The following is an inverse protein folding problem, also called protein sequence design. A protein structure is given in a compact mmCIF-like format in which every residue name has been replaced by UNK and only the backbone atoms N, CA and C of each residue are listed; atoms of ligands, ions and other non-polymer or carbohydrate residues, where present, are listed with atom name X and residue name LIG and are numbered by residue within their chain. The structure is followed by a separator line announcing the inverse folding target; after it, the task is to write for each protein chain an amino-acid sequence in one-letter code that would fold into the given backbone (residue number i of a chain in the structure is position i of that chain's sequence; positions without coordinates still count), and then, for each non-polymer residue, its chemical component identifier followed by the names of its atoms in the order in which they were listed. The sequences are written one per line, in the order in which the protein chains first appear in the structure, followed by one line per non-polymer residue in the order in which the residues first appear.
data_IF_338073478794
#
_entry.id   IF_338073478794
#
_cell.length_a   1.000
_cell.length_b   1.000
_cell.length_c   1.000
_cell.angle_alpha   90.00
_cell.angle_beta   90.00
_cell.angle_gamma   90.00
#
_symmetry.space_group_name_H-M   'P 1'
#
loop_
_entity.id
_entity.type
_entity.pdbx_description
1 polymer ?
#
# COMPACT_ATOMS: atom_id res chain seq x y z
N UNK A 1 -40.29 -30.44 -5.57
CA UNK A 1 -38.77 -31.55 -5.29
C UNK A 1 -37.20 -30.77 -5.76
N UNK A 2 -36.82 -30.23 -4.71
CA UNK A 2 -35.37 -30.30 -5.08
C UNK A 2 -34.43 -31.02 -5.41
N UNK A 3 -33.87 -31.42 -6.68
CA UNK A 3 -33.33 -32.22 -7.00
C UNK A 3 -31.79 -32.69 -6.21
N UNK A 4 -31.58 -33.55 -5.82
CA UNK A 4 -29.81 -34.02 -5.33
C UNK A 4 -28.89 -32.92 -5.81
N UNK A 5 -28.96 -32.60 -7.14
CA UNK A 5 -28.06 -31.50 -8.00
C UNK A 5 -28.52 -29.94 -7.11
N UNK A 6 -29.35 -29.75 -6.88
CA UNK A 6 -29.65 -28.41 -6.67
C UNK A 6 -29.46 -28.50 -4.79
N UNK A 7 -29.60 -29.34 -4.11
CA UNK A 7 -28.60 -29.34 -2.92
C UNK A 7 -27.03 -29.23 -2.48
N UNK A 8 -26.65 -29.97 -4.01
CA UNK A 8 -25.20 -29.76 -4.04
C UNK A 8 -24.85 -28.67 -4.46
N UNK A 9 -25.47 -27.65 -5.37
CA UNK A 9 -25.22 -26.56 -5.83
C UNK A 9 -25.69 -25.78 -4.97
N UNK A 10 -26.41 -25.90 -4.26
CA UNK A 10 -26.49 -24.92 -2.77
C UNK A 10 -25.54 -25.01 -1.89
N UNK A 11 -25.20 -26.09 -1.73
CA UNK A 11 -23.94 -26.20 -0.89
C UNK A 11 -22.69 -25.64 -1.46
N UNK A 12 -22.57 -25.93 -2.76
CA UNK A 12 -20.83 -25.30 -2.80
C UNK A 12 -21.55 -23.65 -3.41
N UNK A 13 -22.25 -23.18 -3.93
CA UNK A 13 -22.69 -21.86 -3.25
C UNK A 13 -22.30 -21.22 -2.65
N UNK A 14 -22.52 -21.77 -1.08
CA UNK A 14 -22.77 -21.16 0.28
C UNK A 14 -21.25 -21.20 0.85
N UNK A 15 -20.66 -22.21 0.39
CA UNK A 15 -18.93 -22.34 0.52
C UNK A 15 -18.57 -21.53 0.14
N UNK A 16 -18.29 -21.28 -1.46
CA UNK A 16 -17.64 -20.07 -1.94
C UNK A 16 -18.31 -18.77 -1.55
N UNK A 17 -19.46 -18.33 -1.47
CA UNK A 17 -19.97 -16.99 -0.21
C UNK A 17 -19.26 -16.95 1.23
N UNK A 18 -18.98 -17.95 1.37
CA UNK A 18 -18.68 -18.06 2.85
C UNK A 18 -17.01 -17.94 2.60
N UNK A 19 -16.22 -18.21 1.76
CA UNK A 19 -14.96 -17.61 1.62
C UNK A 19 -14.21 -16.58 0.20
N UNK A 20 -15.45 -16.08 -0.24
CA UNK A 20 -15.10 -14.81 -0.98
C UNK A 20 -14.70 -14.08 -0.28
N UNK A 21 -15.19 -13.06 1.21
CA UNK A 21 -15.22 -12.26 1.70
C UNK A 21 -13.40 -12.37 2.29
N UNK A 22 -13.19 -13.77 3.08
CA UNK A 22 -11.89 -13.65 3.15
C UNK A 22 -10.61 -13.59 1.84
N UNK A 23 -10.89 -14.34 0.70
CA UNK A 23 -10.02 -14.10 -0.56
C UNK A 23 -10.06 -12.35 -0.70
N UNK A 24 -11.35 -11.75 -0.46
CA UNK A 24 -11.25 -10.23 -1.14
C UNK A 24 -10.49 -9.77 -0.09
N UNK A 25 -10.56 -10.01 1.29
CA UNK A 25 -9.75 -9.40 2.81
C UNK A 25 -7.78 -9.99 2.09
N UNK A 26 -7.87 -11.04 1.90
CA UNK A 26 -6.07 -11.29 1.51
C UNK A 26 -5.64 -10.34 0.53
N UNK A 27 -6.47 -9.88 -0.79
CA UNK A 27 -6.09 -9.16 -1.67
C UNK A 27 -5.94 -7.81 -1.02
N UNK A 28 -6.81 -7.07 -0.61
CA UNK A 28 -6.47 -5.93 -0.34
C UNK A 28 -4.98 -5.81 0.65
N UNK A 29 -4.78 -6.74 1.64
CA UNK A 29 -3.62 -6.68 2.58
C UNK A 29 -2.37 -7.41 1.46
N UNK A 30 -2.63 -8.16 0.36
CA UNK A 30 -1.25 -8.53 -0.55
C UNK A 30 -1.07 -7.28 -1.54
N UNK A 31 -2.03 -6.28 -2.26
CA UNK A 31 -1.79 -5.18 -2.60
C UNK A 31 -1.42 -4.21 -1.49
N UNK A 32 -1.60 -4.35 -0.56
CA UNK A 32 -1.18 -2.82 0.40
C UNK A 32 -0.06 -3.60 1.48
N UNK A 33 0.14 -4.13 0.86
CA UNK A 33 2.28 -4.72 1.40
C UNK A 33 2.45 -4.77 0.32
N UNK A 34 2.13 -4.49 -0.68
CA UNK A 34 3.18 -4.64 -2.06
C UNK A 34 3.62 -3.22 -2.17
N UNK A 35 2.89 -2.54 -2.15
CA UNK A 35 2.57 -0.67 -1.93
C UNK A 35 3.87 -0.20 -0.94
N UNK A 36 3.68 -0.89 0.38
CA UNK A 36 4.17 0.03 1.60
C UNK A 36 5.51 -1.05 1.38
N UNK A 37 5.81 -2.32 0.41
CA UNK A 37 6.88 -2.47 0.16
C UNK A 37 7.91 -1.62 -0.98
N UNK A 38 7.26 -1.64 -2.12
CA UNK A 38 7.46 -0.34 -3.05
C UNK A 38 7.83 0.58 -2.75
N UNK A 39 7.47 1.27 -1.73
CA UNK A 39 7.38 2.47 -0.84
C UNK A 39 8.44 2.83 0.09
N UNK A 40 9.24 1.40 0.88
CA UNK A 40 9.98 1.74 2.04
C UNK A 40 11.44 1.30 0.68
N UNK A 41 11.46 0.83 -0.38
CA UNK A 41 12.63 0.56 -1.25
C UNK A 41 12.75 1.98 -1.93
N UNK A 42 11.59 2.80 -2.29
CA UNK A 42 11.95 4.12 -3.01
C UNK A 42 12.35 5.52 -1.67
N UNK A 43 12.00 5.03 -0.72
CA UNK A 43 12.86 5.64 0.15
C UNK A 43 14.19 5.28 0.81
N UNK A 44 14.41 4.63 0.83
CA UNK A 44 16.13 3.49 0.69
C UNK A 44 17.20 4.06 -0.64
N UNK A 45 16.36 4.37 -1.57
CA UNK A 45 16.71 5.09 -3.11
C UNK A 45 17.05 6.44 -2.86
N UNK A 46 15.94 7.09 -2.14
CA UNK A 46 16.19 8.88 -1.84
C UNK A 46 17.37 8.75 -1.06
N UNK A 47 17.43 8.37 -0.20
CA UNK A 47 18.59 7.86 0.76
C UNK A 47 19.80 7.70 0.46
N UNK A 48 20.09 6.62 -0.46
CA UNK A 48 21.13 6.73 -1.28
C UNK A 48 21.88 7.78 -2.08
N UNK A 49 21.14 8.12 -3.22
CA UNK A 49 21.20 9.05 -3.74
C UNK A 49 21.61 10.28 -3.08
N UNK A 50 20.92 10.73 -2.09
CA UNK A 50 21.10 11.96 -1.51
C UNK A 50 22.95 11.39 -1.08
N UNK A 51 23.05 10.54 -0.11
CA UNK A 51 24.44 10.17 0.30
C UNK A 51 25.27 10.16 -0.97
N UNK A 52 25.01 10.16 -1.69
CA UNK A 52 25.79 9.77 -3.40
C UNK A 52 26.21 11.24 -3.63
N UNK A 53 25.29 11.95 -3.63
CA UNK A 53 25.58 13.39 -3.86
C UNK A 53 26.50 14.48 -3.17
N UNK A 54 25.80 14.03 -1.75
CA UNK A 54 26.56 14.40 -0.59
C UNK A 54 28.43 13.75 -1.00
N UNK A 55 28.72 12.40 -1.29
CA UNK A 55 29.98 11.84 -1.05
C UNK A 55 30.53 12.97 -2.33
N UNK A 56 29.58 13.03 -3.27
CA UNK A 56 30.56 13.54 -4.89
C UNK A 56 30.62 14.99 -4.55
N UNK A 57 30.07 16.12 -3.77
CA UNK A 57 30.20 17.21 -3.58
C UNK A 57 31.71 18.31 -3.86
N UNK A 58 32.69 17.20 -2.73
CA UNK A 58 33.70 17.94 -2.58
C UNK A 58 34.80 17.79 -4.37
N UNK A 59 34.46 16.69 -5.16
CA UNK A 59 34.43 16.60 -6.11
C UNK A 59 33.92 17.60 -7.63
N UNK A 60 33.08 17.64 -7.27
CA UNK A 60 32.00 19.08 -7.91
C UNK A 60 32.19 19.86 -7.73
N UNK A 61 32.90 20.48 -6.86
CA UNK A 61 32.58 21.70 -6.50
C UNK A 61 33.95 22.73 -6.94
N UNK A 62 33.64 23.56 -7.39
CA UNK A 62 35.12 24.48 -7.52
C UNK A 62 35.55 25.58 -6.82
N UNK A 63 34.99 25.92 -6.02
CA UNK A 63 35.38 26.90 -4.58
C UNK A 63 34.13 26.50 -3.55
N UNK A 64 34.52 27.05 -2.19
CA UNK A 64 33.97 26.61 -0.95
C UNK A 64 32.68 27.07 -1.07
N UNK A 65 32.61 28.60 -2.00
CA UNK A 65 31.24 28.62 -1.63
C UNK A 65 29.79 27.97 -2.56
N UNK A 66 30.94 27.82 -3.47
CA UNK A 66 29.36 26.80 -4.63
C UNK A 66 29.34 25.33 -3.65
N UNK A 67 30.53 24.62 -3.25
CA UNK A 67 30.37 23.68 -2.34
C UNK A 67 29.08 24.03 -0.68
N UNK A 68 29.05 25.07 -0.78
CA UNK A 68 28.25 25.46 0.67
C UNK A 68 26.83 25.35 -0.06
N UNK A 69 26.64 26.35 -1.47
CA UNK A 69 25.43 26.59 -2.30
C UNK A 69 25.07 24.96 -2.31
N UNK A 70 25.69 23.81 -3.21
CA UNK A 70 25.32 23.07 -3.29
C UNK A 70 24.89 22.02 -2.29
N UNK A 71 25.62 21.63 -1.20
CA UNK A 71 25.55 21.12 0.11
C UNK A 71 24.29 21.48 0.65
N UNK A 72 23.61 23.07 0.76
CA UNK A 72 22.26 23.35 1.35
C UNK A 72 21.10 23.05 -0.27
N UNK A 73 21.42 23.02 -1.43
CA UNK A 73 20.53 22.65 -2.04
C UNK A 73 20.04 21.07 -2.37
N UNK A 74 21.50 20.56 -2.06
CA UNK A 74 21.14 18.35 -1.85
C UNK A 74 19.73 18.31 -0.46
N UNK A 75 20.48 19.39 0.25
CA UNK A 75 19.89 19.02 1.94
C UNK A 75 18.36 19.12 1.61
N UNK A 76 18.12 20.49 1.19
CA UNK A 76 16.85 21.15 0.69
C UNK A 76 15.89 19.90 0.08
N UNK A 77 16.60 19.46 -1.08
CA UNK A 77 15.76 18.46 -2.06
C UNK A 77 15.88 17.30 -1.76
N UNK A 78 16.37 16.79 -0.59
CA UNK A 78 16.36 15.37 0.33
C UNK A 78 14.98 15.81 1.24
N UNK A 79 15.15 16.98 1.36
CA UNK A 79 13.86 17.27 2.24
C UNK A 79 12.52 17.59 1.82
N UNK A 80 12.38 17.77 0.80
CA UNK A 80 11.35 18.41 -0.03
C UNK A 80 10.66 17.04 -0.34
N UNK A 81 11.64 15.75 -0.85
CA UNK A 81 11.00 14.29 -0.86
C UNK A 81 10.89 13.65 0.22
N UNK A 82 11.58 13.94 1.32
CA UNK A 82 10.86 13.26 2.42
C UNK A 82 9.76 13.60 2.84
N UNK A 83 9.23 14.52 2.21
CA UNK A 83 7.70 15.15 2.47
C UNK A 83 6.56 14.93 2.00
N UNK A 84 7.26 14.41 0.31
CA UNK A 84 6.51 13.82 -0.68
C UNK A 84 6.62 12.41 -0.07
N UNK A 85 7.87 11.85 0.41
CA UNK A 85 7.13 10.16 0.95
C UNK A 85 6.72 10.19 2.23
N UNK A 86 6.24 11.11 2.72
CA UNK A 86 5.29 10.77 3.95
C UNK A 86 4.12 10.93 3.23
N UNK A 87 3.67 12.07 2.85
CA UNK A 87 2.07 12.08 2.18
C UNK A 87 1.77 10.57 0.86
N UNK A 88 2.91 10.29 0.37
CA UNK A 88 2.74 8.78 -0.61
C UNK A 88 2.33 7.92 0.86
N UNK A 89 3.03 7.70 2.33
CA UNK A 89 2.42 6.89 3.16
C UNK A 89 1.01 7.00 3.37
N UNK A 90 0.47 8.46 3.83
CA UNK A 90 -0.73 8.43 4.10
C UNK A 90 -1.87 7.81 3.27
N UNK A 91 -1.03 8.11 1.94
CA UNK A 91 -2.29 7.91 0.81
C UNK A 91 -2.23 6.25 0.73
N UNK A 92 -0.99 5.82 0.85
CA UNK A 92 -1.48 4.22 1.54
C UNK A 92 -2.38 3.75 1.72
N UNK A 93 -1.77 4.45 3.60
CA UNK A 93 -3.29 3.97 4.54
C UNK A 93 -4.57 4.11 4.65
N UNK A 94 -4.45 5.12 4.08
CA UNK A 94 -6.14 5.87 3.61
C UNK A 94 -6.65 4.99 2.89
N UNK A 95 -5.51 5.02 1.54
CA UNK A 95 -6.58 3.87 0.43
C UNK A 95 -7.10 2.68 1.03
N UNK A 96 -5.43 2.25 1.95
CA UNK A 96 -6.08 0.02 2.81
C UNK A 96 -7.16 0.69 3.39
N UNK A 97 -7.72 1.93 4.22
CA UNK A 97 -8.66 1.96 4.86
C UNK A 97 -9.76 2.10 4.38
N UNK A 98 -9.98 2.87 3.21
CA UNK A 98 -11.31 2.75 2.32
C UNK A 98 -11.60 1.33 1.70
N UNK A 99 -10.82 0.48 1.15
CA UNK A 99 -10.60 -0.52 0.41
C UNK A 99 -11.38 -1.72 1.60
N UNK A 100 -10.59 -1.58 2.70
CA UNK A 100 -10.75 -2.40 4.08
C UNK A 100 -12.85 -2.00 4.41
N UNK A 101 -12.70 -1.36 4.62
CA UNK A 101 -13.95 -0.67 4.79
C UNK A 101 -14.89 -0.77 3.53
N UNK A 102 -14.90 -1.01 2.81
CA UNK A 102 -15.83 -1.02 1.56
C UNK A 102 -15.54 -2.69 1.31
N UNK A 103 -14.51 -3.77 1.77
CA UNK A 103 -14.74 -5.31 1.95
C UNK A 103 -15.13 -5.27 3.29
N UNK A 104 -15.58 -5.13 4.23
CA UNK A 104 -16.19 -5.41 5.63
C UNK A 104 -17.82 -5.29 5.14
N UNK A 105 -18.20 -3.89 4.71
CA UNK A 105 -19.34 -3.66 4.13
C UNK A 105 -20.00 -4.52 3.24
N UNK A 106 -19.19 -5.15 2.28
CA UNK A 106 -19.81 -6.37 1.72
C UNK A 106 -20.10 -7.38 2.05
N UNK A 107 -19.06 -7.67 2.91
CA UNK A 107 -19.00 -9.05 3.45
C UNK A 107 -20.39 -9.55 4.54
N UNK A 108 -20.62 -8.40 4.92
CA UNK A 108 -22.47 -8.38 6.40
C UNK A 108 -23.18 -8.36 5.04
N UNK A 109 -23.25 -8.16 3.83
CA UNK A 109 -23.88 -8.34 2.92
C UNK A 109 -24.56 -9.66 2.26
N UNK A 110 -23.86 -10.32 2.04
CA UNK A 110 -23.33 -11.80 1.60
C UNK A 110 -24.86 -12.78 2.46
N UNK A 111 -25.72 -13.47 1.58
CA UNK A 111 -26.57 -14.17 2.09
C UNK A 111 -25.92 -15.41 3.10
N UNK A 112 -24.46 -16.03 3.22
CA UNK A 112 -23.76 -16.36 4.03
C UNK A 112 -24.32 -15.27 5.41
N UNK A 113 -23.43 -14.53 5.40
CA UNK A 113 -23.65 -13.61 6.91
C UNK A 113 -25.17 -12.98 7.06
N UNK A 114 -26.24 -12.94 5.92
CA UNK A 114 -27.43 -12.87 6.62
C UNK A 114 -27.87 -13.94 7.14
N UNK A 115 -28.17 -15.23 6.81
CA UNK A 115 -28.08 -16.47 7.36
C UNK A 115 -27.91 -17.01 8.46
N UNK A 116 -26.77 -16.72 9.17
CA UNK A 116 -25.84 -16.60 10.54
C UNK A 116 -26.60 -15.48 11.57
N UNK A 117 -27.16 -14.47 11.21
CA UNK A 117 -27.99 -13.46 11.95
C UNK A 117 -29.57 -13.45 12.06
N UNK A 118 -29.83 -14.30 11.37
CA UNK A 118 -31.63 -14.59 11.07
C UNK A 118 -31.55 -15.88 12.67
#
# INVERSE_FOLDING_TARGET
MTTQNDVFANFTNYQKEALEPIRAANGVAAETFERLTRQNYAVLGDFINFAVEAARLPAKATDYSEFLAKQMETARAFGEQAVRRSQEYVEIVTAFQATAQATAKAAVQTPAAKAKAA
#
